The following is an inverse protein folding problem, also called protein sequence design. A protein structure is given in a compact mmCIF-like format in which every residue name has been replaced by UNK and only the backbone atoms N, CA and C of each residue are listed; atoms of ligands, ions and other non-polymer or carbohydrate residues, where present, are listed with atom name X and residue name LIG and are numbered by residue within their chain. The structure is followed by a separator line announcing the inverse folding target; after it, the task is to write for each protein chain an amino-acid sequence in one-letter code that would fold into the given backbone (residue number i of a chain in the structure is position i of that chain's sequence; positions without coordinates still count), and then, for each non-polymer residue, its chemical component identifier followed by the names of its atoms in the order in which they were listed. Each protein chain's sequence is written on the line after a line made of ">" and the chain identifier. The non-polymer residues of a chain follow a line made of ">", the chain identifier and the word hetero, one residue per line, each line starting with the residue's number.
data_IF_758052525126
#
_entry.id   IF_758052525126
#
_cell.length_a   1.000
_cell.length_b   1.000
_cell.length_c   1.000
_cell.angle_alpha   90.00
_cell.angle_beta   90.00
_cell.angle_gamma   90.00
#
_symmetry.space_group_name_H-M   'P 1'
#
loop_
_entity.id
_entity.type
_entity.pdbx_description
1 polymer ?
#
# COMPACT_ATOMS: atom_id res chain seq x y z
N UNK A 1 -22.02 -12.05 -18.15
CA UNK A 1 -21.60 -11.54 -16.98
C UNK A 1 -20.51 -10.58 -17.35
N UNK A 2 -21.04 -9.73 -16.62
CA UNK A 2 -19.75 -8.09 -16.97
C UNK A 2 -18.24 -8.13 -16.38
N UNK A 3 -18.11 -9.39 -15.44
CA UNK A 3 -16.55 -9.50 -15.14
C UNK A 3 -16.16 -10.76 -15.46
N UNK A 4 -16.68 -11.64 -16.70
CA UNK A 4 -16.37 -12.93 -17.37
C UNK A 4 -14.91 -12.87 -17.34
N UNK A 5 -14.20 -12.21 -17.91
CA UNK A 5 -12.98 -11.78 -18.44
C UNK A 5 -12.10 -11.37 -17.65
N UNK A 6 -12.27 -10.94 -16.36
CA UNK A 6 -11.15 -10.78 -15.52
C UNK A 6 -10.49 -11.72 -15.01
N UNK A 7 -8.99 -11.36 -14.76
CA UNK A 7 -8.51 -12.48 -14.03
C UNK A 7 -8.83 -13.07 -12.65
N UNK A 8 -9.30 -14.72 -12.47
CA UNK A 8 -9.98 -15.26 -11.85
C UNK A 8 -9.10 -16.30 -11.14
N UNK A 9 -8.83 -16.06 -9.54
CA UNK A 9 -8.02 -17.13 -8.50
C UNK A 9 -9.07 -18.04 -8.80
N UNK A 10 -7.62 -18.86 -8.66
CA UNK A 10 -8.75 -20.90 -8.44
C UNK A 10 -8.28 -20.75 -6.38
N UNK A 11 -7.33 -20.48 -6.02
CA UNK A 11 -7.01 -20.73 -4.57
C UNK A 11 -7.17 -19.51 -4.39
N UNK A 12 -6.90 -19.34 -3.09
CA UNK A 12 -5.90 -18.19 -2.44
C UNK A 12 -5.56 -18.44 -0.73
N UNK A 13 -4.61 -17.45 -0.17
CA UNK A 13 -3.61 -18.22 1.20
C UNK A 13 -4.29 -17.09 1.48
N UNK A 14 -5.29 -17.75 2.43
CA UNK A 14 -5.82 -16.33 3.71
C UNK A 14 -4.89 -16.17 4.43
N UNK A 15 -4.58 -14.50 4.78
CA UNK A 15 -3.49 -14.12 6.33
C UNK A 15 -4.32 -15.07 7.55
N UNK A 16 -3.07 -14.93 8.73
CA UNK A 16 -3.71 -15.36 9.96
C UNK A 16 -4.96 -14.68 10.42
N UNK A 17 -5.70 -15.19 11.14
CA UNK A 17 -7.54 -14.64 11.64
C UNK A 17 -7.14 -13.22 12.03
N UNK A 18 -5.89 -13.70 13.46
CA UNK A 18 -5.01 -11.70 13.75
C UNK A 18 -4.52 -11.09 13.10
N UNK A 19 -4.11 -11.11 11.58
CA UNK A 19 -4.06 -10.28 11.00
C UNK A 19 -5.09 -9.28 10.57
N UNK A 20 -6.25 -10.18 10.15
CA UNK A 20 -7.39 -9.86 9.39
C UNK A 20 -8.25 -8.71 10.12
N UNK A 21 -8.31 -9.36 11.66
CA UNK A 21 -8.88 -8.30 12.60
C UNK A 21 -8.53 -7.28 12.85
N UNK A 22 -7.11 -7.34 12.58
CA UNK A 22 -6.28 -6.01 12.98
C UNK A 22 -6.22 -4.96 11.76
N UNK A 23 -6.20 -5.33 10.55
CA UNK A 23 -6.06 -4.83 9.01
C UNK A 23 -7.01 -4.03 8.54
N UNK A 24 -7.02 -3.39 7.88
CA UNK A 24 -8.52 -2.20 7.24
C UNK A 24 -9.21 -3.12 5.82
N UNK A 25 -8.32 -4.44 5.43
CA UNK A 25 -8.94 -5.07 4.70
C UNK A 25 -7.96 -6.08 4.48
N UNK A 26 -8.59 -7.28 2.95
CA UNK A 26 -7.29 -8.13 2.63
C UNK A 26 -7.43 -7.72 0.90
N UNK A 27 -6.06 -7.81 0.63
CA UNK A 27 -5.69 -7.55 -0.60
C UNK A 27 -4.73 -8.49 -1.54
N UNK A 28 -4.87 -8.15 -2.42
CA UNK A 28 -4.10 -9.61 -2.77
C UNK A 28 -2.54 -8.98 -3.72
N UNK A 29 -1.39 -9.61 -3.60
CA UNK A 29 -0.63 -8.60 -4.27
C UNK A 29 0.13 -10.21 -5.17
N UNK A 30 -0.51 -9.84 -6.52
CA UNK A 30 0.09 -10.86 -7.44
C UNK A 30 0.55 -10.18 -8.86
N UNK A 31 1.65 -10.10 -9.24
CA UNK A 31 2.25 -9.68 -11.00
C UNK A 31 2.19 -10.81 -11.68
N UNK A 32 1.90 -10.46 -12.30
CA UNK A 32 2.66 -11.68 -13.69
C UNK A 32 3.53 -10.67 -14.82
N UNK A 33 4.64 -12.00 -14.66
CA UNK A 33 5.28 -11.03 -16.02
C UNK A 33 4.87 -11.60 -17.13
N UNK A 34 5.48 -10.97 -18.42
CA UNK A 34 5.06 -10.99 -19.56
C UNK A 34 6.16 -12.68 -20.01
N UNK A 35 6.12 -13.07 -20.75
CA UNK A 35 7.02 -14.57 -21.44
C UNK A 35 8.73 -14.13 -21.27
N UNK A 36 8.56 -12.44 -21.51
CA UNK A 36 10.47 -12.09 -21.84
C UNK A 36 10.83 -11.97 -19.90
N UNK A 37 10.08 -12.24 -19.41
CA UNK A 37 10.36 -11.61 -17.79
C UNK A 37 9.68 -10.04 -17.52
N UNK A 38 9.52 -9.42 -18.63
CA UNK A 38 9.07 -7.94 -18.00
C UNK A 38 8.14 -8.18 -17.37
N UNK A 39 7.24 -7.91 -16.57
CA UNK A 39 6.31 -7.59 -15.96
C UNK A 39 5.70 -5.92 -16.62
N UNK A 40 4.55 -6.17 -17.75
CA UNK A 40 4.22 -4.30 -18.22
C UNK A 40 3.02 -4.33 -17.72
N UNK A 41 2.51 -5.39 -17.31
CA UNK A 41 0.87 -5.19 -17.08
C UNK A 41 0.35 -5.56 -15.46
N UNK A 42 -0.01 -4.66 -14.59
CA UNK A 42 -0.35 -5.40 -13.48
C UNK A 42 -1.81 -5.47 -13.66
N UNK A 43 -2.30 -6.53 -12.11
CA UNK A 43 -3.87 -7.00 -12.41
C UNK A 43 -4.08 -5.84 -11.04
N UNK A 44 -5.03 -5.05 -11.08
CA UNK A 44 -5.42 -4.26 -10.58
C UNK A 44 -6.82 -4.64 -9.59
N UNK A 45 -7.84 -5.40 -10.63
CA UNK A 45 -8.73 -6.48 -9.81
C UNK A 45 -8.51 -7.59 -10.01
N UNK A 46 -9.00 -9.00 -9.23
CA UNK A 46 -9.16 -9.97 -9.22
C UNK A 46 -10.81 -10.66 -8.67
N UNK A 47 -11.15 -11.78 -9.23
CA UNK A 47 -12.11 -12.51 -9.33
C UNK A 47 -12.08 -13.81 -9.01
N UNK A 48 -12.97 -13.88 -7.21
CA UNK A 48 -12.61 -15.15 -6.52
C UNK A 48 -14.18 -15.54 -6.07
N UNK A 49 -14.78 -17.04 -5.97
CA UNK A 49 -15.93 -17.23 -6.05
C UNK A 49 -16.85 -15.95 -6.03
N UNK A 50 -17.19 -15.46 -7.28
CA UNK A 50 -17.59 -14.51 -7.98
C UNK A 50 -17.68 -13.27 -7.10
N UNK A 51 -16.74 -12.84 -6.07
CA UNK A 51 -16.94 -11.54 -5.66
C UNK A 51 -15.58 -10.75 -6.10
N UNK A 52 -15.23 -9.71 -6.64
CA UNK A 52 -14.12 -8.81 -6.85
C UNK A 52 -13.26 -8.41 -5.74
N UNK A 53 -12.29 -8.38 -6.07
CA UNK A 53 -11.27 -8.00 -4.80
C UNK A 53 -9.87 -6.87 -5.49
N UNK A 54 -9.74 -5.82 -4.64
CA UNK A 54 -8.73 -5.30 -5.27
C UNK A 54 -7.08 -5.46 -5.07
N UNK A 55 -6.60 -5.30 -6.17
CA UNK A 55 -5.03 -5.21 -5.79
C UNK A 55 -4.58 -4.70 -4.58
N UNK A 56 -3.66 -5.26 -3.56
CA UNK A 56 -2.70 -3.85 -3.04
C UNK A 56 -2.64 -3.03 -3.12
N UNK A 57 -2.05 -2.13 -4.15
CA UNK A 57 -2.07 -1.23 -5.14
C UNK A 57 -3.20 -0.30 -5.35
N UNK A 58 -4.41 -1.17 -5.83
CA UNK A 58 -5.40 -0.08 -6.09
C UNK A 58 -6.26 -0.33 -4.78
N UNK A 59 -6.05 -0.29 -3.53
CA UNK A 59 -6.70 -0.56 -2.38
C UNK A 59 -5.31 0.83 -1.43
N UNK A 60 -4.36 0.94 -1.79
CA UNK A 60 -3.85 2.07 -1.33
C UNK A 60 -4.04 3.40 -2.10
N UNK A 61 -3.96 3.20 -3.20
CA UNK A 61 -4.45 4.43 -3.72
C UNK A 61 -5.82 4.99 -3.49
N UNK A 62 -7.25 3.48 -3.70
CA UNK A 62 -8.44 4.48 -3.25
C UNK A 62 -8.59 4.68 -1.20
N UNK A 63 -7.58 4.04 -0.24
CA UNK A 63 -6.71 4.70 0.59
C UNK A 63 -6.46 5.80 0.90
N UNK A 64 -5.28 6.56 -0.23
CA UNK A 64 -5.18 7.88 -0.15
C UNK A 64 -5.99 8.87 -0.39
N UNK A 65 -6.61 8.38 -1.66
CA UNK A 65 -8.03 9.62 -1.73
C UNK A 65 -9.29 9.41 -1.11
N UNK A 66 -9.26 8.14 0.00
CA UNK A 66 -10.52 8.63 1.35
C UNK A 66 -11.65 7.73 0.58
N UNK A 67 -11.47 6.99 -1.19
CA UNK A 67 -12.60 6.17 -1.59
C UNK A 67 -12.70 4.79 -0.84
N UNK A 68 -13.86 4.21 -0.89
CA UNK A 68 -14.70 3.45 -0.60
C UNK A 68 -14.50 2.09 -2.07
N UNK A 69 -13.86 0.95 -1.83
CA UNK A 69 -13.87 0.17 -3.07
C UNK A 69 -15.61 -0.31 -3.62
N UNK A 70 -15.99 0.01 -3.03
CA UNK A 70 -17.34 -0.05 -3.21
C UNK A 70 -18.04 1.20 -4.11
N UNK A 71 -17.29 2.03 -4.23
CA UNK A 71 -18.10 3.76 -4.71
C UNK A 71 -17.19 3.94 -6.06
N UNK A 72 -16.17 2.76 -6.21
CA UNK A 72 -15.94 2.80 -7.69
C UNK A 72 -16.48 2.15 -8.84
N UNK A 73 -16.47 2.82 -10.13
CA UNK A 73 -16.85 2.19 -11.19
C UNK A 73 -16.23 1.38 -12.17
N UNK A 74 -16.44 0.26 -12.11
CA UNK A 74 -15.92 -0.49 -12.88
C UNK A 74 -15.82 -1.13 -14.12
N UNK A 75 -15.36 -0.86 -15.66
CA UNK A 75 -15.72 -1.36 -16.67
C UNK A 75 -14.85 -2.25 -17.25
N UNK A 76 -14.64 -3.63 -17.06
CA UNK A 76 -13.41 -4.21 -17.88
C UNK A 76 -13.05 -3.65 -19.55
N UNK A 77 -11.97 -3.55 -19.95
CA UNK A 77 -11.46 -3.41 -21.27
C UNK A 77 -11.85 -1.31 -21.60
N UNK A 78 -12.14 -0.92 -20.13
CA UNK A 78 -12.26 0.88 -20.32
C UNK A 78 -11.40 1.48 -19.31
N UNK A 79 -11.77 1.29 -18.03
CA UNK A 79 -11.23 2.21 -16.62
C UNK A 79 -12.13 1.43 -15.51
N UNK A 80 -11.46 1.94 -14.38
CA UNK A 80 -11.71 1.89 -12.82
C UNK A 80 -11.83 3.46 -12.50
N UNK A 81 -13.48 3.97 -12.59
CA UNK A 81 -12.90 5.18 -12.48
C UNK A 81 -13.86 5.59 -11.14
N UNK A 82 -13.19 6.67 -10.38
CA UNK A 82 -13.83 7.27 -9.43
C UNK A 82 -13.99 8.89 -9.11
N UNK A 83 -14.80 9.59 -8.24
CA UNK A 83 -14.68 10.75 -7.83
C UNK A 83 -14.09 11.01 -6.41
N UNK A 84 -13.41 11.98 -6.20
CA UNK A 84 -12.72 12.52 -5.04
C UNK A 84 -13.56 13.38 -4.02
N UNK A 85 -13.93 12.45 -3.17
CA UNK A 85 -14.37 12.53 -1.96
C UNK A 85 -14.40 14.45 -1.42
N UNK A 86 -15.89 15.15 -1.17
CA UNK A 86 -15.36 16.65 -1.13
C UNK A 86 -14.66 17.05 0.37
N UNK A 87 -14.00 18.29 0.47
CA UNK A 87 -13.40 18.67 1.01
C UNK A 87 -14.35 18.78 2.69
N UNK A 88 -13.58 19.24 3.78
CA UNK A 88 -14.32 19.34 5.06
C UNK A 88 -15.37 20.34 4.49
N UNK A 89 -15.00 20.97 3.75
CA UNK A 89 -16.14 22.66 3.49
C UNK A 89 -17.50 21.91 2.32
N UNK A 90 -17.19 20.70 1.74
CA UNK A 90 -18.44 20.24 1.23
C UNK A 90 -18.11 20.68 -0.33
N UNK A 91 -16.46 21.14 -0.77
CA UNK A 91 -16.54 21.51 -1.85
C UNK A 91 -15.71 19.97 -2.78
N UNK A 92 -16.11 20.62 -3.99
CA UNK A 92 -15.72 19.33 -4.78
C UNK A 92 -14.12 19.35 -4.55
N UNK A 93 -13.22 18.43 -3.91
CA UNK A 93 -11.77 18.12 -3.66
C UNK A 93 -11.35 18.10 -5.42
N UNK A 94 -9.63 18.94 -5.46
CA UNK A 94 -9.28 18.35 -6.77
C UNK A 94 -7.83 17.68 -6.20
N UNK A 95 -7.25 16.54 -7.07
CA UNK A 95 -5.85 16.63 -6.75
C UNK A 95 -4.74 17.08 -7.12
N UNK A 96 -3.69 17.05 -6.50
CA UNK A 96 -2.19 18.00 -7.24
C UNK A 96 -2.64 18.41 -8.64
N UNK A 97 -3.19 17.30 -9.81
CA UNK A 97 -2.96 18.03 -11.14
C UNK A 97 -4.32 18.95 -11.52
N UNK A 98 -5.15 19.24 -10.76
CA UNK A 98 -6.75 19.68 -10.71
C UNK A 98 -7.93 19.07 -10.90
N UNK A 99 -7.54 17.27 -10.60
CA UNK A 99 -8.45 16.67 -11.25
C UNK A 99 -9.80 16.49 -10.41
N UNK A 100 -10.82 16.37 -10.17
CA UNK A 100 -11.47 15.76 -9.24
C UNK A 100 -12.34 14.44 -9.29
N UNK A 101 -12.03 14.25 -10.76
CA UNK A 101 -12.07 12.57 -11.08
C UNK A 101 -10.58 11.92 -11.52
N UNK A 102 -10.32 10.18 -11.41
CA UNK A 102 -9.53 9.39 -11.45
C UNK A 102 -10.37 8.47 -12.42
N UNK A 103 -9.17 8.57 -13.39
CA UNK A 103 -9.92 7.32 -14.14
C UNK A 103 -8.53 6.64 -14.99
N UNK A 104 -8.68 5.46 -14.01
CA UNK A 104 -7.40 4.60 -14.80
C UNK A 104 -7.86 3.15 -15.37
N UNK A 105 -7.08 3.54 -16.59
CA UNK A 105 -7.53 2.43 -17.74
C UNK A 105 -7.09 0.98 -17.51
N UNK A 106 -8.23 0.30 -17.97
CA UNK A 106 -7.82 -0.85 -17.56
C UNK A 106 -8.76 -1.97 -18.77
N UNK A 107 -7.64 -3.45 -19.45
CA UNK A 107 -7.49 -4.33 -20.50
C UNK A 107 -9.27 -4.91 -19.74
N UNK A 108 -9.48 -5.62 -20.95
CA UNK A 108 -10.68 -6.57 -20.37
C UNK A 108 -10.88 -7.61 -19.57
N UNK A 109 -8.99 -8.20 -18.51
CA UNK A 109 -8.94 -8.85 -17.45
C UNK A 109 -8.75 -7.93 -16.42
N UNK A 110 -8.69 -7.07 -16.22
CA UNK A 110 -8.91 -5.60 -15.27
C UNK A 110 -7.35 -5.24 -15.33
N UNK A 111 -6.40 -5.93 -15.50
CA UNK A 111 -5.00 -5.11 -15.44
C UNK A 111 -4.75 -3.61 -16.50
N UNK A 112 -3.90 -2.53 -15.88
CA UNK A 112 -3.57 -1.65 -16.11
C UNK A 112 -2.27 -1.55 -16.78
N UNK A 113 -1.81 -1.22 -17.47
CA UNK A 113 -0.25 -1.46 -18.03
C UNK A 113 0.93 -0.25 -17.26
N UNK A 114 1.90 -0.35 -16.84
CA UNK A 114 2.55 -0.19 -15.91
C UNK A 114 3.78 0.53 -16.94
N UNK A 115 3.80 1.89 -16.29
CA UNK A 115 5.28 2.55 -16.63
C UNK A 115 5.98 2.72 -15.70
N UNK A 116 6.81 1.64 -16.19
CA UNK A 116 7.89 1.82 -15.50
C UNK A 116 9.03 3.39 -15.49
N UNK A 117 9.43 3.88 -14.12
CA UNK A 117 9.79 5.23 -13.88
C UNK A 117 11.02 4.92 -14.12
N UNK A 118 12.13 4.02 -14.63
CA UNK A 118 13.46 3.72 -14.94
C UNK A 118 13.96 1.65 -14.51
N UNK A 119 15.27 2.21 -14.97
CA UNK A 119 15.80 0.83 -14.45
C UNK A 119 16.28 0.56 -12.98
N UNK A 120 16.38 -0.42 -12.48
CA UNK A 120 16.32 -0.92 -11.30
C UNK A 120 18.08 -0.85 -11.01
N UNK A 121 18.37 0.00 -11.16
CA UNK A 121 20.18 0.15 -10.59
C UNK A 121 20.10 1.23 -9.65
N UNK A 122 21.35 1.05 -8.94
CA UNK A 122 21.62 1.88 -7.86
C UNK A 122 22.26 2.96 -7.89
N UNK A 123 21.48 3.61 -9.47
CA UNK A 123 22.24 4.83 -9.62
C UNK A 123 20.61 5.77 -9.42
N UNK A 124 20.90 6.62 -8.68
CA UNK A 124 20.22 7.93 -8.82
C UNK A 124 20.31 8.78 -10.30
N UNK A 125 19.49 8.86 -11.09
CA UNK A 125 19.60 9.71 -12.41
C UNK A 125 18.10 10.73 -11.92
N UNK A 126 18.71 11.61 -11.73
CA UNK A 126 18.12 13.60 -11.17
C UNK A 126 16.48 13.44 -11.28
N UNK A 127 15.83 13.03 -11.91
CA UNK A 127 14.39 13.34 -11.97
C UNK A 127 13.57 11.97 -11.47
N UNK A 128 13.57 11.00 -11.31
CA UNK A 128 12.58 10.28 -10.21
C UNK A 128 13.85 9.66 -9.39
N UNK A 129 13.68 10.37 -8.23
CA UNK A 129 14.39 9.90 -6.89
C UNK A 129 12.98 8.37 -6.29
N UNK A 130 13.19 7.51 -6.87
CA UNK A 130 12.65 6.50 -5.92
C UNK A 130 13.25 5.67 -5.02
N UNK A 131 13.85 5.90 -3.74
CA UNK A 131 14.29 5.59 -2.91
C UNK A 131 13.91 4.08 -2.54
N UNK A 132 14.87 3.18 -2.63
CA UNK A 132 14.69 1.49 -2.72
C UNK A 132 15.32 1.60 -1.47
N UNK A 133 14.74 1.38 -0.66
CA UNK A 133 15.11 0.60 0.75
C UNK A 133 15.33 -0.96 0.96
N UNK A 134 16.04 -1.70 0.78
CA UNK A 134 15.86 -3.38 1.33
C UNK A 134 14.99 -3.45 2.75
N UNK A 135 13.98 -4.75 2.60
CA UNK A 135 13.56 -4.94 4.16
C UNK A 135 15.21 -5.09 5.25
N UNK A 136 16.22 -5.14 4.96
CA UNK A 136 17.51 -5.64 5.68
C UNK A 136 17.63 -4.52 6.50
N UNK A 137 17.85 -3.25 5.60
CA UNK A 137 17.72 -1.39 6.05
C UNK A 137 16.81 -1.19 7.17
N UNK A 138 15.55 -1.33 6.60
CA UNK A 138 14.21 -1.27 7.59
C UNK A 138 14.24 -2.09 8.79
N UNK A 139 14.55 -3.60 8.66
CA UNK A 139 14.57 -4.08 10.15
C UNK A 139 16.05 -3.88 10.98
N UNK A 140 16.80 -2.97 10.14
CA UNK A 140 18.37 -2.27 11.22
C UNK A 140 17.91 -0.78 11.69
N UNK A 141 16.88 -0.29 11.49
CA UNK A 141 16.26 1.15 11.72
C UNK A 141 15.59 0.37 13.53
N UNK A 142 14.65 -0.79 12.53
CA UNK A 142 13.27 -0.75 13.88
C UNK A 142 14.59 -1.59 15.34
N UNK A 143 15.70 -2.29 14.71
CA UNK A 143 16.43 -2.56 15.87
C UNK A 143 17.17 -1.82 16.45
N UNK A 144 17.59 -0.53 15.73
CA UNK A 144 18.26 0.72 16.46
C UNK A 144 17.29 1.35 17.67
N UNK A 145 16.16 1.23 16.70
CA UNK A 145 15.30 2.45 17.62
C UNK A 145 14.81 1.65 18.46
N UNK A 146 14.06 0.53 18.62
CA UNK A 146 14.68 -0.54 19.67
C UNK A 146 15.27 -0.30 20.75
N UNK A 147 16.83 -0.73 20.45
CA UNK A 147 17.89 -0.25 21.14
C UNK A 147 17.98 0.91 21.78
N UNK A 148 18.08 1.96 21.20
CA UNK A 148 17.80 3.23 21.96
C UNK A 148 16.50 3.16 23.03
N UNK A 149 15.45 2.89 22.63
CA UNK A 149 14.57 2.69 23.47
C UNK A 149 14.75 1.92 25.09
N UNK A 150 15.55 0.51 24.55
CA UNK A 150 15.60 -0.11 26.05
C UNK A 150 17.09 1.17 26.52
N UNK A 151 17.85 1.39 25.84
CA UNK A 151 18.67 2.06 26.79
C UNK A 151 18.03 3.37 27.68
N UNK A 152 17.49 4.28 27.02
CA UNK A 152 16.60 5.27 27.56
C UNK A 152 16.07 5.35 28.93
N UNK A 153 15.06 3.93 28.78
CA UNK A 153 14.80 2.98 29.97
C UNK A 153 15.46 2.45 30.98
N UNK A 154 16.76 2.54 30.51
CA UNK A 154 17.79 1.78 31.75
C UNK A 154 18.65 3.26 32.22
N UNK A 155 18.59 4.15 31.67
CA UNK A 155 19.18 5.18 31.66
C UNK A 155 18.24 6.30 32.83
N UNK A 156 16.88 5.84 32.52
CA UNK A 156 15.73 6.24 33.57
C UNK A 156 15.89 5.95 34.71
N UNK A 157 15.86 4.47 34.68
CA UNK A 157 15.83 3.62 35.80
C UNK A 157 16.84 3.70 36.77
N UNK A 158 18.09 3.86 36.26
CA UNK A 158 19.25 4.41 36.94
C UNK A 158 19.41 5.86 37.58
N UNK A 159 19.08 6.54 36.84
CA UNK A 159 18.83 7.91 37.76
C UNK A 159 17.86 7.78 38.98
N UNK A 160 17.01 6.74 38.59
CA UNK A 160 15.84 7.14 39.71
C UNK A 160 16.37 6.17 40.99
N UNK A 161 16.99 5.31 41.31
CA UNK A 161 17.43 4.26 41.86
C UNK A 161 18.31 5.37 42.17
N UNK A 162 19.86 5.95 41.44
CA UNK A 162 20.46 7.08 42.47
C UNK A 162 20.00 7.98 43.42
N UNK A 163 19.06 8.92 42.54
CA UNK A 163 17.98 9.50 43.00
C UNK A 163 17.25 9.18 44.86
N UNK A 164 16.85 7.99 44.98
CA UNK A 164 16.25 7.17 45.93
C UNK A 164 17.63 6.74 47.32
N UNK A 165 18.83 6.24 46.66
CA UNK A 165 19.58 6.54 47.70
C UNK A 165 20.54 7.43 47.99
N UNK A 166 20.23 8.42 47.23
CA UNK A 166 20.90 9.65 48.33
C UNK A 166 19.29 10.06 49.40
N UNK A 167 18.15 10.13 48.72
CA UNK A 167 17.01 10.15 50.04
C UNK A 167 16.98 9.69 51.04
N UNK A 168 17.94 8.42 51.20
CA UNK A 168 17.74 7.12 52.28
C UNK A 168 18.80 7.28 52.97
N UNK A 169 19.95 8.65 52.70
CA UNK A 169 21.29 8.86 53.40
C UNK A 169 21.26 10.19 54.55
N UNK A 170 19.97 10.90 54.20
CA UNK A 170 20.12 12.02 55.18
C UNK A 170 18.58 12.09 55.86
#
# INVERSE_FOLDING_TARGET
>A
AKFSTIFDFYDIEIPLESLIKKGNGVYYFQGNSDPDGVARKYPLIGLYDNRLFPSAALAIALDHYGVSFNEIDIEPGKHIRFDLPPDESGNTKEDEYGRSEIIIPINEKGMMQVNWAGPWEDKVTAEFDVMHYPYTVIKRFQEIEHSNFVLANYKRLANQSFNGNIKATL
#
